data_IF_674771093299
#
_entry.id   IF_674771093299
#
_cell.length_a   1.000
_cell.length_b   1.000
_cell.length_c   1.000
_cell.angle_alpha   90.00
_cell.angle_beta   90.00
_cell.angle_gamma   90.00
#
_symmetry.space_group_name_H-M   'P 1'
#
loop_
_entity.id
_entity.type
_entity.pdbx_description
1 polymer ?
#
# COMPACT_ATOMS: atom_id res chain seq x y z
N UNK A 1 -44.95 8.07 -14.62
CA UNK A 1 -44.17 8.83 -14.75
C UNK A 1 -42.75 8.47 -13.94
N UNK A 2 -41.95 8.41 -14.73
CA UNK A 2 -40.68 8.11 -14.63
C UNK A 2 -39.57 8.57 -14.24
N UNK A 3 -39.08 8.53 -13.04
CA UNK A 3 -37.91 9.66 -12.85
C UNK A 3 -36.50 8.86 -13.92
N UNK A 4 -36.35 9.59 -14.68
CA UNK A 4 -34.81 9.48 -15.12
C UNK A 4 -34.29 10.08 -14.26
N UNK A 5 -33.59 9.52 -13.73
CA UNK A 5 -32.25 10.08 -12.59
C UNK A 5 -31.32 9.40 -14.05
N UNK A 6 -30.17 10.72 -13.98
CA UNK A 6 -29.12 10.56 -15.08
C UNK A 6 -28.57 9.37 -14.40
N UNK A 7 -27.43 8.88 -15.27
CA UNK A 7 -26.36 8.06 -14.17
C UNK A 7 -25.26 8.70 -13.73
N UNK A 8 -25.02 8.11 -12.51
CA UNK A 8 -24.03 9.09 -11.84
C UNK A 8 -23.18 9.11 -12.96
N UNK A 9 -22.68 10.89 -12.78
CA UNK A 9 -21.44 10.99 -13.45
C UNK A 9 -19.90 10.75 -12.46
N UNK A 10 -20.33 9.26 -12.52
CA UNK A 10 -18.67 8.92 -12.00
C UNK A 10 -17.17 9.05 -12.40
N UNK A 11 -17.13 9.89 -12.54
CA UNK A 11 -15.31 10.36 -12.58
C UNK A 11 -15.48 10.39 -10.81
N UNK A 12 -14.42 9.42 -10.36
CA UNK A 12 -13.96 9.37 -9.37
C UNK A 12 -12.62 9.94 -9.40
N UNK A 13 -12.76 11.01 -8.29
CA UNK A 13 -11.57 12.50 -7.97
C UNK A 13 -9.98 11.58 -7.98
N UNK A 14 -8.78 11.41 -8.47
CA UNK A 14 -8.04 11.03 -8.21
C UNK A 14 -7.24 10.85 -6.72
N UNK A 15 -7.73 11.65 -5.80
CA UNK A 15 -7.77 12.05 -4.38
C UNK A 15 -8.10 10.72 -3.80
N UNK A 16 -9.72 10.46 -4.14
CA UNK A 16 -10.42 9.13 -3.96
C UNK A 16 -9.75 7.58 -4.09
N UNK A 17 -8.63 7.60 -6.05
CA UNK A 17 -8.57 6.64 -6.33
C UNK A 17 -7.11 6.11 -5.16
N UNK A 18 -6.66 7.02 -4.77
CA UNK A 18 -5.11 7.47 -3.86
C UNK A 18 -5.69 6.78 -2.72
N UNK A 19 -6.87 7.02 -2.00
CA UNK A 19 -7.31 7.06 -0.61
C UNK A 19 -7.44 5.49 -0.58
N UNK A 20 -8.28 5.20 -1.26
CA UNK A 20 -8.93 3.49 -1.48
C UNK A 20 -7.65 2.87 -1.61
N UNK A 21 -6.81 2.96 -2.31
CA UNK A 21 -5.87 2.36 -2.84
C UNK A 21 -4.85 2.55 -1.69
N UNK A 22 -4.46 3.64 -0.78
CA UNK A 22 -3.59 3.50 0.19
C UNK A 22 -4.22 2.72 1.54
N UNK A 23 -5.41 2.86 1.71
CA UNK A 23 -6.17 2.10 2.33
C UNK A 23 -5.71 0.38 2.36
N UNK A 24 -5.81 0.10 1.32
CA UNK A 24 -5.94 -1.52 0.69
C UNK A 24 -3.89 -1.55 1.06
N UNK A 25 -3.29 -0.63 0.79
CA UNK A 25 -1.85 -0.88 0.81
C UNK A 25 -1.62 -0.97 2.41
N UNK A 26 -2.01 -0.30 3.05
CA UNK A 26 -1.93 -0.40 4.70
C UNK A 26 -2.65 -1.96 5.27
N UNK A 27 -3.78 -2.01 4.27
CA UNK A 27 -4.63 -3.56 4.83
C UNK A 27 -3.42 -4.73 4.18
N UNK A 28 -2.77 -4.60 3.13
CA UNK A 28 -2.09 -5.76 2.84
C UNK A 28 -0.65 -5.47 3.53
N UNK A 29 -0.06 -4.60 4.20
CA UNK A 29 0.83 -4.52 5.19
C UNK A 29 0.47 -5.41 6.22
N UNK A 30 -0.26 -4.75 6.93
CA UNK A 30 -0.83 -5.48 8.24
C UNK A 30 -1.21 -7.39 7.73
N UNK A 31 -1.75 -7.69 6.71
CA UNK A 31 -2.08 -9.02 6.60
C UNK A 31 -0.78 -9.90 6.34
N UNK A 32 0.49 -8.89 6.00
CA UNK A 32 1.88 -9.67 5.43
C UNK A 32 2.40 -10.05 6.78
N UNK A 33 2.38 -9.12 7.63
CA UNK A 33 3.08 -8.91 8.80
C UNK A 33 2.40 -9.88 9.82
N UNK A 34 0.91 -10.42 9.95
CA UNK A 34 0.17 -11.35 10.79
C UNK A 34 0.95 -12.98 10.02
N UNK A 35 0.76 -13.02 8.71
CA UNK A 35 1.33 -13.70 8.42
C UNK A 35 2.65 -14.44 8.58
N UNK A 36 3.17 -13.84 8.13
CA UNK A 36 4.74 -13.56 8.20
C UNK A 36 5.73 -13.51 8.64
N UNK A 37 5.00 -12.19 9.77
CA UNK A 37 5.81 -11.91 11.42
C UNK A 37 6.26 -10.46 11.02
N UNK A 38 6.95 -9.51 11.86
CA UNK A 38 7.23 -8.04 12.36
C UNK A 38 7.87 -7.67 11.51
N UNK A 39 8.62 -8.73 11.13
CA UNK A 39 10.10 -7.95 9.94
C UNK A 39 9.64 -7.93 8.53
N UNK A 40 8.46 -8.25 8.08
CA UNK A 40 7.80 -8.50 6.84
C UNK A 40 7.20 -7.29 6.14
N UNK A 41 7.05 -6.60 7.32
CA UNK A 41 6.06 -5.20 6.98
C UNK A 41 6.20 -4.24 7.75
N UNK A 42 5.75 -2.97 7.34
CA UNK A 42 5.89 -1.70 8.20
C UNK A 42 5.40 -0.67 7.58
N UNK A 43 5.85 0.79 8.20
CA UNK A 43 6.00 2.01 7.54
C UNK A 43 7.16 2.89 8.36
N UNK A 44 7.34 3.95 7.24
CA UNK A 44 8.18 4.85 7.65
C UNK A 44 7.67 6.32 7.08
N UNK A 45 8.50 7.56 7.07
CA UNK A 45 8.18 8.89 6.60
C UNK A 45 9.15 8.45 5.66
N UNK A 46 9.21 9.10 4.57
CA UNK A 46 9.82 9.50 3.50
C UNK A 46 9.80 10.81 2.70
N UNK A 47 10.39 12.22 2.06
CA UNK A 47 10.20 13.11 1.87
C UNK A 47 8.56 14.47 2.48
N UNK A 48 8.45 13.66 3.75
CA UNK A 48 7.43 14.08 3.96
C UNK A 48 5.99 13.40 3.49
N UNK A 49 6.06 12.42 3.25
CA UNK A 49 5.14 11.08 2.65
C UNK A 49 5.04 10.16 4.26
N UNK A 50 4.29 9.28 4.44
CA UNK A 50 4.01 8.23 5.18
C UNK A 50 4.83 7.34 4.11
N UNK A 51 5.22 6.14 3.94
CA UNK A 51 5.52 5.32 2.92
C UNK A 51 5.10 3.77 3.82
N UNK A 52 4.69 3.07 3.05
CA UNK A 52 3.93 1.44 3.70
C UNK A 52 5.04 0.50 3.06
N UNK A 53 5.50 -0.53 3.68
CA UNK A 53 6.60 -0.88 2.78
C UNK A 53 6.10 -2.43 3.27
N UNK A 54 6.67 -3.27 2.36
CA UNK A 54 5.96 -4.90 2.48
C UNK A 54 7.17 -5.80 2.11
N UNK A 55 7.99 -6.69 2.49
CA UNK A 55 8.53 -7.81 2.16
C UNK A 55 8.08 -9.10 2.22
N UNK A 56 8.28 -9.55 0.65
CA UNK A 56 8.05 -10.82 0.03
C UNK A 56 8.62 -12.23 -0.24
N UNK A 57 8.87 -13.19 -1.02
CA UNK A 57 9.65 -13.95 -1.46
C UNK A 57 9.70 -13.45 -2.73
N UNK A 58 8.66 -12.53 -3.59
CA UNK A 58 9.11 -12.05 -4.77
C UNK A 58 9.52 -10.59 -4.90
N UNK A 59 10.33 -10.52 -3.52
CA UNK A 59 11.05 -8.93 -3.13
C UNK A 59 10.14 -8.24 -2.75
N UNK A 60 10.37 -6.74 -2.40
CA UNK A 60 10.23 -5.70 -1.47
C UNK A 60 9.17 -4.76 -2.46
N UNK A 61 7.97 -4.52 -1.68
CA UNK A 61 7.49 -3.38 -2.33
C UNK A 61 6.88 -2.42 -1.37
N UNK A 62 6.60 -0.65 -1.82
CA UNK A 62 6.21 0.02 -1.07
C UNK A 62 5.02 0.94 -1.81
N UNK A 63 4.48 1.74 -1.40
CA UNK A 63 3.48 2.65 -1.70
C UNK A 63 3.11 4.08 -0.91
N UNK A 64 4.11 5.13 -0.88
CA UNK A 64 3.42 6.66 -0.68
C UNK A 64 1.81 6.72 -0.18
N UNK A 65 1.36 6.85 1.28
CA UNK A 65 0.14 6.92 1.55
C UNK A 65 -0.30 8.90 1.97
N UNK A 66 -0.79 9.27 1.64
CA UNK A 66 -1.19 10.32 1.66
C UNK A 66 -1.48 10.69 3.48
N UNK A 67 -1.17 11.99 3.70
CA UNK A 67 -0.44 12.27 5.01
C UNK A 67 -2.20 12.62 6.02
N UNK A 68 -3.79 12.23 5.52
CA UNK A 68 -4.47 12.49 6.07
C UNK A 68 -4.47 11.19 6.40
N UNK A 69 -4.06 10.02 6.01
CA UNK A 69 -4.26 8.59 6.95
C UNK A 69 -2.78 8.00 7.35
N UNK A 70 -2.17 8.81 7.72
CA UNK A 70 -0.96 8.56 9.16
C UNK A 70 -1.81 8.12 10.32
N UNK A 71 -2.44 8.71 10.44
CA UNK A 71 -2.91 8.71 12.18
C UNK A 71 -4.01 6.64 12.22
N UNK A 72 -4.19 6.42 11.06
CA UNK A 72 -4.34 4.87 10.56
C UNK A 72 -2.97 4.28 10.44
N UNK A 73 -2.27 4.51 9.90
CA UNK A 73 -0.51 4.21 10.54
C UNK A 73 -0.45 4.31 11.96
N UNK A 74 -0.54 5.04 12.34
CA UNK A 74 -0.30 4.71 14.00
C UNK A 74 -0.73 4.38 14.80
N UNK A 75 -2.50 3.97 14.61
CA UNK A 75 -3.07 2.96 15.09
C UNK A 75 -3.14 1.87 14.92
N UNK A 76 -2.58 1.24 13.42
CA UNK A 76 -1.78 -0.03 13.44
C UNK A 76 -1.21 -0.84 13.83
N UNK A 77 -0.92 -1.61 13.46
CA UNK A 77 -0.04 -3.13 14.31
C UNK A 77 1.49 -2.87 13.49
N UNK A 78 1.32 -1.89 12.14
CA UNK A 78 2.79 -2.24 11.48
C UNK A 78 3.50 -1.08 12.44
N UNK A 79 5.09 -1.51 12.25
CA UNK A 79 6.09 -0.94 13.38
C UNK A 79 6.09 0.29 12.55
N UNK A 80 6.84 1.50 13.09
CA UNK A 80 7.53 2.72 12.74
C UNK A 80 8.91 1.92 12.45
N UNK A 81 9.05 1.61 11.23
CA UNK A 81 10.58 1.46 10.97
C UNK A 81 10.70 1.45 9.20
N UNK A 82 11.81 1.53 9.00
CA UNK A 82 12.60 1.14 7.29
C UNK A 82 12.32 -0.52 7.46
N UNK A 83 12.34 -0.89 6.38
CA UNK A 83 12.15 -2.48 5.76
C UNK A 83 14.03 -2.86 6.62
N UNK A 84 13.78 -3.90 6.80
CA UNK A 84 15.55 -4.74 7.12
C UNK A 84 16.13 -4.99 5.80
N UNK A 85 17.02 -3.91 6.35
CA UNK A 85 18.10 -4.03 4.89
C UNK A 85 17.94 -3.07 4.13
N UNK A 86 16.85 -1.93 4.20
CA UNK A 86 16.54 -0.62 3.71
C UNK A 86 16.24 -0.87 2.53
N UNK A 87 15.68 0.61 1.68
CA UNK A 87 14.99 0.33 0.26
C UNK A 87 15.82 -0.15 -0.41
N UNK A 88 15.58 -1.18 -0.97
CA UNK A 88 16.09 -1.37 -2.26
C UNK A 88 15.92 -1.13 -3.66
N UNK A 89 14.88 0.14 -3.87
CA UNK A 89 15.47 0.84 -4.90
C UNK A 89 14.54 0.65 -6.03
N UNK A 90 13.72 0.02 -5.79
CA UNK A 90 13.09 -0.53 -7.12
C UNK A 90 11.63 0.34 -7.60
N UNK A 91 12.01 0.55 -9.06
CA UNK A 91 11.09 1.47 -9.89
C UNK A 91 9.51 0.86 -9.71
N UNK A 92 9.05 1.28 -10.07
CA UNK A 92 6.98 1.51 -10.61
C UNK A 92 7.02 0.21 -11.12
N UNK A 93 8.04 -0.09 -11.82
CA UNK A 93 7.55 -1.22 -13.03
C UNK A 93 8.21 -2.53 -12.35
N UNK A 94 8.92 -2.74 -11.83
CA UNK A 94 9.82 -3.66 -10.78
C UNK A 94 8.79 -4.00 -9.90
N UNK A 95 8.74 -2.85 -8.87
CA UNK A 95 7.52 -3.51 -7.83
C UNK A 95 5.88 -3.75 -8.95
N UNK A 96 5.29 -3.89 -9.70
CA UNK A 96 4.52 -4.04 -10.39
C UNK A 96 5.16 -5.58 -10.73
N UNK A 97 5.84 -5.79 -11.32
CA UNK A 97 5.98 -7.57 -11.61
C UNK A 97 6.33 -7.85 -10.65
N UNK A 98 6.78 -7.87 -9.33
CA UNK A 98 7.01 -8.30 -8.56
C UNK A 98 5.49 -8.65 -7.04
N UNK A 99 4.62 -7.72 -7.59
CA UNK A 99 3.35 -7.96 -7.33
C UNK A 99 2.39 -9.07 -7.99
N UNK A 100 3.02 -8.94 -8.66
CA UNK A 100 2.06 -9.91 -10.25
C UNK A 100 2.50 -11.28 -9.77
N UNK A 101 4.05 -11.34 -9.72
CA UNK A 101 4.76 -12.63 -8.99
C UNK A 101 4.28 -13.24 -7.64
N UNK A 102 4.12 -12.17 -6.66
CA UNK A 102 3.60 -12.56 -5.50
C UNK A 102 2.11 -13.37 -5.74
N UNK A 103 1.31 -12.80 -6.71
CA UNK A 103 0.11 -13.25 -6.40
C UNK A 103 -0.30 -14.42 -7.36
N UNK A 104 0.30 -14.26 -8.29
CA UNK A 104 0.82 -16.03 -9.53
C UNK A 104 1.54 -17.01 -8.98
N UNK A 105 2.26 -16.82 -7.55
CA UNK A 105 3.47 -17.90 -7.17
C UNK A 105 4.49 -18.03 -8.16
N UNK A 106 4.77 -16.77 -8.48
CA UNK A 106 5.85 -17.20 -9.52
C UNK A 106 7.27 -16.50 -9.27
N UNK A 107 7.94 -17.12 -7.91
CA UNK A 107 8.94 -16.46 -7.12
C UNK A 107 9.80 -17.21 -7.04
#
# INVERSE_FOLDING_TARGET
MGADNPPPTDEKDINDVYHDRNLLAIAFARAMRLTWGPETAGWYRHDGWPVVWVDTPAGQKSWHVTPDLEDVLERSPLDNSEPIGGYDGHSRTLKNCRLARYITRSY
#
